data_IF_138251996883
#
_entry.id   IF_138251996883
#
_cell.length_a   1.000
_cell.length_b   1.000
_cell.length_c   1.000
_cell.angle_alpha   90.00
_cell.angle_beta   90.00
_cell.angle_gamma   90.00
#
_symmetry.space_group_name_H-M   'P 1'
#
loop_
_entity.id
_entity.type
_entity.pdbx_description
1 polymer ?
#
# COMPACT_ATOMS: atom_id res chain seq x y z
N UNK A 1 -33.00 -12.70 -0.74
CA UNK A 1 -32.46 -10.81 -0.85
C UNK A 1 -31.61 -11.14 -1.88
N UNK A 2 -31.78 -9.93 -3.14
CA UNK A 2 -31.15 -10.01 -3.95
C UNK A 2 -30.21 -8.69 -3.92
N UNK A 3 -29.14 -8.33 -4.07
CA UNK A 3 -28.31 -6.91 -3.84
C UNK A 3 -27.70 -6.61 -5.25
N UNK A 4 -28.25 -6.00 -5.87
CA UNK A 4 -27.16 -5.54 -7.37
C UNK A 4 -26.21 -4.08 -6.79
N UNK A 5 -24.95 -3.98 -7.35
CA UNK A 5 -23.82 -3.43 -7.12
C UNK A 5 -23.90 -2.80 -8.46
N UNK A 6 -24.51 -1.28 -8.61
CA UNK A 6 -24.51 -0.70 -10.12
C UNK A 6 -23.03 0.42 -9.78
N UNK A 7 -22.20 0.41 -10.80
CA UNK A 7 -21.18 1.32 -11.11
C UNK A 7 -21.73 1.74 -12.83
N UNK A 8 -21.73 3.24 -12.65
CA UNK A 8 -22.20 4.20 -14.06
C UNK A 8 -20.96 5.03 -14.51
N UNK A 9 -21.12 4.85 -16.17
CA UNK A 9 -20.23 6.19 -16.36
C UNK A 9 -20.62 6.68 -17.47
N UNK A 10 -20.92 7.65 -17.32
CA UNK A 10 -21.51 8.77 -18.16
C UNK A 10 -20.85 9.05 -19.35
N UNK A 11 -21.83 9.04 -20.46
CA UNK A 11 -21.89 9.57 -21.82
C UNK A 11 -22.55 10.52 -22.41
N UNK A 12 -21.60 11.53 -22.53
CA UNK A 12 -22.01 12.86 -23.28
C UNK A 12 -22.34 12.82 -25.02
N UNK A 13 -23.73 13.42 -25.49
CA UNK A 13 -23.47 12.88 -26.60
C UNK A 13 -23.10 14.57 -27.82
N UNK A 14 -22.99 14.16 -29.33
CA UNK A 14 -22.98 14.90 -30.27
C UNK A 14 -21.79 14.81 -31.19
N UNK A 15 -21.94 15.01 -32.41
CA UNK A 15 -22.85 15.63 -33.76
C UNK A 15 -22.86 14.51 -35.03
N UNK A 16 -24.14 14.23 -35.52
CA UNK A 16 -24.39 14.03 -37.09
C UNK A 16 -23.18 14.71 -38.09
N UNK A 17 -22.82 14.16 -39.40
CA UNK A 17 -23.90 13.46 -40.24
C UNK A 17 -23.02 13.32 -41.82
N UNK A 18 -23.04 12.30 -42.79
CA UNK A 18 -24.06 11.99 -44.02
C UNK A 18 -24.22 11.41 -44.39
N UNK A 19 -25.54 11.06 -45.68
CA UNK A 19 -25.80 10.26 -46.27
C UNK A 19 -25.09 10.32 -47.72
N UNK A 20 -25.00 9.15 -48.72
CA UNK A 20 -25.33 8.78 -49.81
C UNK A 20 -24.93 7.68 -50.63
N UNK A 21 -25.96 7.13 -51.53
CA UNK A 21 -25.98 6.03 -52.05
C UNK A 21 -25.19 6.08 -53.44
N UNK A 22 -24.94 4.80 -54.26
CA UNK A 22 -25.53 4.69 -55.36
C UNK A 22 -24.64 3.53 -55.78
N UNK A 23 -25.06 2.37 -56.02
CA UNK A 23 -24.79 0.79 -56.71
C UNK A 23 -24.32 1.35 -58.35
N UNK A 24 -23.39 -0.21 -58.76
CA UNK A 24 -22.86 0.00 -59.95
C UNK A 24 -21.80 0.35 -60.97
N UNK A 25 -20.46 0.05 -60.75
CA UNK A 25 -20.30 -0.80 -61.88
C UNK A 25 -19.25 -1.78 -61.76
N UNK A 26 -19.81 -2.74 -62.97
CA UNK A 26 -19.40 -4.26 -62.79
C UNK A 26 -18.08 -4.36 -63.53
N UNK A 27 -17.24 -5.16 -62.14
CA UNK A 27 -16.43 -6.26 -62.66
C UNK A 27 -15.20 -5.66 -64.20
N UNK A 28 -13.75 -5.28 -63.71
CA UNK A 28 -12.88 -5.74 -64.05
C UNK A 28 -11.43 -5.29 -63.28
N UNK A 29 -10.57 -5.55 -62.56
CA UNK A 29 -9.17 -6.11 -63.07
C UNK A 29 -8.97 -6.47 -61.46
N UNK A 30 -8.15 -7.89 -61.32
CA UNK A 30 -7.93 -8.90 -60.18
C UNK A 30 -6.15 -7.93 -59.89
N UNK A 31 -6.28 -7.14 -58.62
CA UNK A 31 -5.15 -7.07 -58.29
C UNK A 31 -5.51 -6.90 -56.81
N UNK A 32 -5.05 -8.16 -56.14
CA UNK A 32 -5.03 -8.87 -54.74
C UNK A 32 -3.77 -7.57 -54.07
N UNK A 33 -5.17 -5.97 -53.37
CA UNK A 33 -4.41 -5.33 -52.45
C UNK A 33 -5.13 -6.00 -51.69
N UNK A 34 -4.31 -6.97 -50.53
CA UNK A 34 -5.11 -7.23 -49.18
C UNK A 34 -4.79 -5.95 -48.37
N UNK A 35 -5.84 -5.25 -48.10
CA UNK A 35 -6.23 -3.82 -47.60
C UNK A 35 -6.35 -5.01 -46.53
N UNK A 36 -5.82 -5.06 -45.06
CA UNK A 36 -5.87 -5.84 -43.70
C UNK A 36 -6.43 -4.40 -43.35
N UNK A 37 -7.75 -4.98 -43.67
CA UNK A 37 -8.77 -4.26 -42.52
C UNK A 37 -8.64 -4.53 -41.27
N UNK A 38 -8.29 -4.03 -40.61
CA UNK A 38 -7.91 -4.47 -38.93
C UNK A 38 -8.90 -4.12 -38.42
N UNK A 39 -10.01 -5.27 -38.35
CA UNK A 39 -11.42 -5.09 -37.96
C UNK A 39 -11.03 -4.67 -36.27
N UNK A 40 -11.44 -3.65 -35.99
CA UNK A 40 -11.48 -3.31 -34.48
C UNK A 40 -12.38 -4.60 -33.81
N UNK A 41 -12.02 -5.22 -33.32
CA UNK A 41 -13.25 -6.04 -32.78
C UNK A 41 -13.66 -5.25 -31.51
N UNK A 42 -14.33 -4.85 -31.20
CA UNK A 42 -14.53 -4.05 -29.97
C UNK A 42 -15.07 -5.43 -29.19
N UNK A 43 -14.02 -6.13 -28.40
CA UNK A 43 -15.04 -7.06 -27.44
C UNK A 43 -16.25 -6.12 -26.52
N UNK A 44 -17.30 -6.51 -27.12
CA UNK A 44 -18.38 -6.36 -25.72
C UNK A 44 -17.63 -7.24 -24.71
N UNK A 45 -17.22 -6.11 -23.48
CA UNK A 45 -16.80 -7.06 -21.91
C UNK A 45 -17.86 -7.67 -21.71
N UNK A 46 -18.37 -8.78 -22.11
CA UNK A 46 -19.50 -9.50 -21.28
C UNK A 46 -19.24 -9.78 -19.60
N UNK A 47 -19.68 -8.88 -18.90
CA UNK A 47 -19.80 -9.38 -17.16
C UNK A 47 -20.61 -10.91 -17.80
N UNK A 48 -19.43 -11.95 -16.86
CA UNK A 48 -19.95 -12.76 -16.28
C UNK A 48 -20.56 -12.83 -15.03
N UNK A 49 -22.10 -12.06 -14.89
CA UNK A 49 -22.27 -12.45 -13.22
C UNK A 49 -22.17 -14.13 -12.71
N UNK A 50 -21.76 -13.77 -11.71
CA UNK A 50 -21.77 -15.28 -10.98
C UNK A 50 -22.38 -15.13 -9.24
N UNK A 51 -23.75 -15.55 -9.64
CA UNK A 51 -24.70 -15.61 -8.25
C UNK A 51 -24.92 -16.58 -7.45
N UNK A 52 -23.77 -16.66 -6.00
CA UNK A 52 -23.63 -17.59 -5.38
C UNK A 52 -24.65 -17.50 -4.76
N UNK A 53 -26.03 -18.23 -4.48
CA UNK A 53 -26.13 -18.00 -2.58
C UNK A 53 -25.68 -18.71 -1.78
N UNK A 54 -26.21 -18.02 -1.00
CA UNK A 54 -25.53 -18.23 0.37
C UNK A 54 -26.60 -19.61 1.13
N UNK A 55 -25.24 -20.58 1.97
CA UNK A 55 -26.14 -21.69 2.44
C UNK A 55 -27.17 -20.79 3.82
N UNK A 56 -28.28 -21.87 3.83
CA UNK A 56 -29.61 -21.39 4.87
C UNK A 56 -28.72 -20.76 6.16
N UNK A 57 -28.70 -19.55 6.44
CA UNK A 57 -28.17 -19.08 7.51
C UNK A 57 -29.16 -19.91 8.44
N UNK A 58 -28.20 -19.32 9.85
CA UNK A 58 -29.02 -20.28 11.19
C UNK A 58 -30.24 -19.64 11.62
N UNK A 59 -31.23 -19.53 11.95
CA UNK A 59 -32.64 -19.57 12.01
C UNK A 59 -32.63 -18.65 13.06
N UNK A 60 -33.24 -17.35 13.35
CA UNK A 60 -33.39 -16.24 14.45
C UNK A 60 -31.94 -15.49 14.92
N UNK A 61 -31.29 -15.74 13.94
CA UNK A 61 -30.29 -14.83 13.99
C UNK A 61 -30.67 -13.40 12.55
N UNK A 62 -29.75 -11.54 12.97
CA UNK A 62 -30.22 -10.89 12.23
C UNK A 62 -28.69 -10.92 11.53
N UNK A 63 -28.15 -10.39 10.29
CA UNK A 63 -27.28 -10.02 9.39
C UNK A 63 -26.74 -8.90 10.13
N UNK A 64 -25.48 -8.30 10.54
CA UNK A 64 -25.02 -7.05 10.48
C UNK A 64 -24.86 -6.61 9.45
N UNK A 65 -25.42 -5.43 8.97
CA UNK A 65 -25.27 -5.19 7.45
C UNK A 65 -23.27 -4.73 6.85
N UNK A 66 -22.99 -3.83 7.94
CA UNK A 66 -21.72 -2.86 8.37
C UNK A 66 -20.97 -4.16 8.46
N UNK A 67 -20.78 -5.00 8.26
CA UNK A 67 -19.57 -5.94 9.05
C UNK A 67 -19.21 -6.75 7.58
N UNK A 68 -19.52 -7.10 6.44
CA UNK A 68 -19.84 -7.65 5.32
C UNK A 68 -18.36 -7.44 4.71
N UNK A 69 -17.61 -8.62 4.57
CA UNK A 69 -16.38 -8.26 4.07
C UNK A 69 -16.41 -9.14 2.85
N UNK A 70 -15.43 -8.91 1.57
CA UNK A 70 -14.70 -10.33 0.80
C UNK A 70 -13.49 -10.38 1.28
N UNK A 71 -13.20 -11.33 0.77
CA UNK A 71 -11.76 -11.69 0.20
C UNK A 71 -10.52 -11.03 -0.58
N UNK A 72 -9.60 -10.82 -0.60
CA UNK A 72 -8.84 -9.92 -1.88
C UNK A 72 -9.26 -11.00 -3.37
N UNK A 73 -9.22 -12.18 -3.51
CA UNK A 73 -9.43 -12.75 -4.48
C UNK A 73 -10.74 -12.71 -4.86
N UNK A 74 -11.66 -12.11 -4.20
CA UNK A 74 -13.17 -12.24 -4.07
C UNK A 74 -13.85 -13.27 -4.21
N UNK A 75 -13.18 -14.87 -3.78
CA UNK A 75 -13.92 -15.78 -3.46
C UNK A 75 -14.54 -16.37 -2.20
N UNK A 76 -14.14 -15.42 -1.42
CA UNK A 76 -14.82 -16.05 -0.01
C UNK A 76 -15.70 -14.93 0.35
N UNK A 77 -16.28 -15.03 1.58
CA UNK A 77 -17.01 -13.47 2.18
C UNK A 77 -17.27 -14.40 3.58
N UNK A 78 -16.63 -13.21 4.70
CA UNK A 78 -17.22 -13.03 6.27
C UNK A 78 -18.28 -12.37 6.65
N UNK A 79 -19.36 -12.56 7.61
CA UNK A 79 -19.86 -11.41 7.65
C UNK A 79 -20.45 -11.52 9.35
N UNK A 80 -20.94 -10.78 10.29
CA UNK A 80 -21.43 -11.31 11.46
C UNK A 80 -22.59 -11.08 11.26
N UNK A 81 -23.20 -12.36 12.47
CA UNK A 81 -25.23 -11.69 12.77
C UNK A 81 -25.16 -12.02 14.33
N UNK A 82 -25.78 -11.87 14.63
CA UNK A 82 -26.18 -11.08 16.19
C UNK A 82 -28.24 -12.13 16.41
N UNK A 83 -27.93 -12.76 17.46
CA UNK A 83 -29.28 -13.09 18.04
C UNK A 83 -29.41 -12.79 19.33
N UNK A 84 -30.09 -11.53 20.15
CA UNK A 84 -29.83 -10.84 21.59
C UNK A 84 -28.55 -10.51 21.69
N UNK A 85 -27.81 -11.11 22.65
CA UNK A 85 -26.33 -10.51 23.22
C UNK A 85 -25.52 -11.22 22.79
N UNK A 86 -25.89 -12.45 21.71
CA UNK A 86 -25.04 -13.43 20.84
C UNK A 86 -24.55 -12.96 19.52
N UNK A 87 -23.14 -12.82 19.27
CA UNK A 87 -22.91 -12.67 17.64
C UNK A 87 -21.69 -13.71 17.48
N UNK A 88 -22.32 -14.17 15.95
CA UNK A 88 -21.40 -15.36 15.51
C UNK A 88 -20.47 -14.24 14.32
N UNK A 89 -19.79 -15.06 13.95
CA UNK A 89 -18.94 -14.86 12.24
C UNK A 89 -19.86 -16.06 11.50
N UNK A 90 -19.83 -15.50 9.81
CA UNK A 90 -20.09 -16.29 9.61
C UNK A 90 -19.31 -16.40 7.97
N UNK A 91 -18.27 -17.22 8.29
CA UNK A 91 -17.97 -17.22 6.81
C UNK A 91 -17.48 -18.88 6.49
N UNK A 92 -18.44 -17.89 4.86
CA UNK A 92 -18.42 -18.83 3.47
C UNK A 92 -19.54 -19.89 4.03
N UNK A 93 -20.60 -19.39 4.94
CA UNK A 93 -22.02 -19.55 5.05
C UNK A 93 -21.72 -21.21 6.54
N UNK A 94 -20.40 -21.08 7.08
CA UNK A 94 -20.50 -21.85 8.25
C UNK A 94 -20.22 -20.60 9.34
N UNK A 95 -20.99 -20.65 10.27
CA UNK A 95 -21.12 -20.30 11.47
C UNK A 95 -20.12 -20.54 12.77
N UNK A 96 -19.22 -19.60 13.09
CA UNK A 96 -18.26 -19.59 14.22
C UNK A 96 -19.29 -19.75 15.62
N UNK A 97 -19.03 -20.18 16.76
CA UNK A 97 -19.20 -20.15 18.55
C UNK A 97 -19.86 -18.74 18.68
N UNK A 98 -20.95 -19.39 19.33
CA UNK A 98 -21.36 -17.56 19.81
C UNK A 98 -20.33 -16.96 20.62
N UNK A 99 -20.29 -15.59 20.25
CA UNK A 99 -19.30 -14.60 21.19
C UNK A 99 -20.28 -13.28 22.43
N UNK A 100 -19.87 -12.77 22.93
CA UNK A 100 -20.38 -11.51 22.88
C UNK A 100 -20.15 -9.88 22.50
N UNK A 101 -18.84 -10.50 21.97
CA UNK A 101 -17.80 -9.45 21.37
C UNK A 101 -17.32 -9.60 20.34
N UNK A 102 -17.51 -9.12 19.13
CA UNK A 102 -16.53 -9.17 18.06
C UNK A 102 -16.17 -7.67 17.25
N UNK A 103 -14.50 -8.12 17.07
CA UNK A 103 -13.67 -7.39 16.29
C UNK A 103 -13.79 -7.04 15.15
N UNK A 104 -13.20 -6.18 14.68
CA UNK A 104 -12.83 -5.82 12.91
C UNK A 104 -12.78 -7.25 12.44
N UNK A 105 -13.44 -7.68 11.37
CA UNK A 105 -13.27 -8.84 10.03
C UNK A 105 -12.01 -8.23 9.67
N UNK A 106 -11.17 -8.84 9.13
CA UNK A 106 -10.23 -8.76 8.25
C UNK A 106 -9.64 -9.79 7.52
N UNK A 107 -9.62 -10.44 6.21
CA UNK A 107 -9.14 -11.03 5.67
C UNK A 107 -7.89 -11.11 5.15
N UNK A 108 -6.71 -12.01 5.23
CA UNK A 108 -5.29 -11.94 4.74
C UNK A 108 -5.37 -11.68 3.40
N UNK A 109 -4.32 -10.95 3.15
CA UNK A 109 -3.96 -11.04 1.41
C UNK A 109 -4.08 -11.50 0.38
N UNK A 110 -3.49 -13.03 1.24
CA UNK A 110 -3.39 -14.11 0.22
C UNK A 110 -4.91 -14.63 -0.05
N UNK A 111 -6.03 -14.50 0.61
CA UNK A 111 -7.71 -14.34 1.05
C UNK A 111 -7.06 -15.66 1.86
N UNK A 112 -6.26 -16.28 1.78
CA UNK A 112 -6.44 -18.01 2.70
C UNK A 112 -6.92 -17.62 4.14
N UNK A 113 -7.35 -16.91 4.94
CA UNK A 113 -7.39 -16.95 6.21
C UNK A 113 -8.08 -15.89 6.53
N UNK A 114 -9.94 -15.78 7.84
CA UNK A 114 -9.87 -14.72 7.99
C UNK A 114 -9.80 -14.33 9.52
N UNK A 115 -9.31 -13.43 9.77
CA UNK A 115 -8.89 -13.25 11.45
C UNK A 115 -9.98 -12.02 12.21
N UNK A 116 -10.40 -12.36 13.14
CA UNK A 116 -10.70 -11.38 14.14
C UNK A 116 -10.36 -11.84 15.27
N UNK A 117 -10.88 -10.76 16.41
CA UNK A 117 -11.12 -11.00 17.81
C UNK A 117 -12.18 -11.30 18.40
N UNK A 118 -12.61 -12.40 19.38
CA UNK A 118 -13.72 -12.47 19.98
C UNK A 118 -13.96 -12.20 20.98
N UNK A 119 -15.08 -12.30 22.08
CA UNK A 119 -15.19 -12.34 23.79
C UNK A 119 -16.22 -12.75 23.90
N UNK A 120 -16.29 -14.15 24.72
CA UNK A 120 -16.93 -14.38 25.59
C UNK A 120 -17.64 -13.90 26.85
N UNK A 121 -16.64 -14.27 28.00
CA UNK A 121 -16.71 -13.78 29.00
C UNK A 121 -15.24 -13.89 29.61
N UNK A 122 -14.45 -13.12 29.97
CA UNK A 122 -12.85 -12.95 30.53
C UNK A 122 -12.40 -12.55 29.04
N UNK A 123 -10.81 -12.85 29.14
CA UNK A 123 -10.21 -12.14 27.67
C UNK A 123 -10.83 -12.21 26.38
N UNK A 124 -10.22 -11.45 25.66
CA UNK A 124 -10.61 -11.59 24.30
C UNK A 124 -9.59 -12.98 23.51
N UNK A 125 -10.15 -13.21 22.12
CA UNK A 125 -9.59 -14.42 21.67
C UNK A 125 -9.37 -13.70 20.09
N UNK A 126 -8.00 -14.33 19.95
CA UNK A 126 -7.56 -14.48 18.82
C UNK A 126 -8.62 -15.32 17.96
N UNK A 127 -9.24 -14.96 16.72
CA UNK A 127 -9.87 -16.22 16.18
C UNK A 127 -9.34 -15.61 14.68
N UNK A 128 -8.96 -17.48 13.89
CA UNK A 128 -8.72 -17.38 12.96
C UNK A 128 -9.90 -18.64 12.12
N UNK A 129 -10.07 -18.06 10.89
CA UNK A 129 -10.94 -18.88 10.40
C UNK A 129 -12.58 -18.81 11.24
N UNK A 130 -13.03 -20.14 12.19
CA UNK A 130 -13.82 -20.27 13.24
C UNK A 130 -12.73 -20.42 14.35
N UNK A 131 -11.75 -21.22 14.15
CA UNK A 131 -11.34 -21.63 15.71
C UNK A 131 -10.57 -20.76 16.15
N UNK A 132 -10.45 -20.62 17.55
CA UNK A 132 -9.54 -19.64 18.63
C UNK A 132 -8.72 -20.54 18.48
N UNK A 133 -7.51 -19.38 19.05
CA UNK A 133 -5.98 -19.57 18.93
C UNK A 133 -5.68 -19.10 20.23
N UNK A 134 -5.82 -18.27 20.85
CA UNK A 134 -4.77 -17.31 21.39
C UNK A 134 -5.98 -16.50 22.69
N UNK A 135 -5.73 -16.95 23.53
CA UNK A 135 -7.04 -15.77 24.71
C UNK A 135 -5.74 -15.17 25.82
N UNK A 136 -6.29 -13.40 25.90
CA UNK A 136 -5.51 -12.95 26.59
C UNK A 136 -6.04 -11.08 26.52
N UNK A 137 -6.04 -10.56 27.74
CA UNK A 137 -6.16 -8.87 27.23
C UNK A 137 -5.20 -8.42 26.66
N UNK A 138 -5.51 -7.87 25.42
CA UNK A 138 -4.66 -7.25 24.52
C UNK A 138 -4.64 -5.83 24.70
N UNK A 139 -3.70 -5.41 23.99
CA UNK A 139 -4.03 -3.49 24.05
C UNK A 139 -4.20 -3.49 21.98
N UNK A 140 -5.40 -3.19 21.68
CA UNK A 140 -5.65 -3.09 20.37
C UNK A 140 -6.05 -4.25 19.70
N UNK A 141 -6.25 -4.10 18.46
CA UNK A 141 -6.47 -4.92 17.47
C UNK A 141 -4.98 -5.72 16.85
N UNK A 142 -5.47 -6.96 16.80
CA UNK A 142 -4.16 -8.18 16.23
C UNK A 142 -3.52 -7.20 14.88
N UNK A 143 -2.63 -7.13 14.56
CA UNK A 143 -1.60 -6.86 13.40
C UNK A 143 -1.53 -7.67 12.49
N UNK A 144 -1.72 -8.20 11.50
CA UNK A 144 -1.53 -9.32 10.13
C UNK A 144 -0.14 -8.94 9.77
N UNK A 145 0.88 -10.34 9.95
CA UNK A 145 1.52 -10.00 8.15
C UNK A 145 0.84 -9.91 7.15
N UNK A 146 1.73 -10.14 6.05
CA UNK A 146 1.41 -9.86 4.94
C UNK A 146 0.71 -10.60 3.85
N UNK A 147 1.30 -11.78 4.00
CA UNK A 147 0.80 -13.24 3.93
C UNK A 147 -0.49 -13.45 4.77
N UNK A 148 -1.00 -12.71 5.59
CA UNK A 148 -2.00 -12.93 7.01
C UNK A 148 -1.49 -14.30 7.58
N UNK A 149 -0.09 -15.04 7.51
CA UNK A 149 0.38 -16.08 8.54
C UNK A 149 0.50 -16.07 9.75
N UNK A 150 0.85 -14.70 10.00
CA UNK A 150 1.29 -14.38 10.89
C UNK A 150 0.57 -13.56 11.69
N UNK A 151 0.62 -13.28 12.72
CA UNK A 151 -0.30 -12.39 13.51
C UNK A 151 0.51 -12.13 14.87
N UNK A 152 0.36 -10.14 14.92
CA UNK A 152 1.23 -9.57 16.25
C UNK A 152 0.16 -9.26 17.47
N UNK A 153 0.06 -9.41 18.29
CA UNK A 153 -0.53 -9.02 19.17
C UNK A 153 0.50 -8.39 20.45
N UNK A 154 -0.60 -7.64 21.14
CA UNK A 154 0.18 -6.53 22.14
C UNK A 154 -0.68 -7.02 23.28
N UNK A 155 0.20 -7.53 24.31
CA UNK A 155 -0.64 -7.55 25.19
C UNK A 155 -0.03 -7.22 26.79
N UNK A 156 -0.61 -6.77 28.25
CA UNK A 156 -0.40 -6.29 29.51
C UNK A 156 -0.40 -7.54 30.27
N UNK A 157 1.26 -7.14 30.30
CA UNK A 157 1.81 -8.24 31.74
C UNK A 157 1.38 -7.22 33.26
N UNK A 158 1.94 -8.08 33.77
CA UNK A 158 1.00 -7.39 35.67
C UNK A 158 2.10 -5.93 35.47
N UNK A 159 3.07 -5.80 35.20
CA UNK A 159 3.99 -4.14 35.12
C UNK A 159 4.34 -4.11 33.72
N UNK A 160 4.33 -4.70 32.50
CA UNK A 160 4.74 -3.95 31.11
C UNK A 160 4.28 -4.74 30.40
N UNK A 161 4.43 -4.24 29.12
CA UNK A 161 3.76 -4.71 27.57
C UNK A 161 4.42 -5.92 26.75
N UNK A 162 3.92 -6.99 26.32
CA UNK A 162 4.73 -8.23 25.87
C UNK A 162 4.26 -7.95 24.63
N UNK A 163 4.75 -8.34 23.42
CA UNK A 163 4.40 -8.92 21.88
C UNK A 163 4.25 -9.93 21.99
N UNK A 164 3.66 -10.41 21.02
CA UNK A 164 3.22 -11.78 20.62
C UNK A 164 2.85 -12.01 19.29
N UNK A 165 4.24 -12.81 18.58
CA UNK A 165 4.23 -13.23 17.28
C UNK A 165 3.77 -14.37 16.73
N UNK A 166 2.80 -14.79 16.10
CA UNK A 166 3.02 -16.35 15.55
C UNK A 166 2.44 -17.21 16.57
N UNK A 167 2.42 -16.87 17.91
CA UNK A 167 2.52 -17.88 19.13
C UNK A 167 3.45 -17.36 20.16
N UNK A 168 4.93 -17.19 19.63
CA UNK A 168 5.63 -17.11 20.29
C UNK A 168 5.79 -15.33 21.21
N UNK A 169 5.98 -15.61 22.54
CA UNK A 169 6.68 -14.17 23.16
C UNK A 169 7.33 -13.39 22.90
N UNK A 170 7.72 -12.47 22.85
CA UNK A 170 8.65 -11.52 22.88
C UNK A 170 9.55 -10.86 24.30
N UNK A 171 10.62 -10.47 24.50
CA UNK A 171 10.59 -9.27 25.50
C UNK A 171 9.53 -8.24 26.14
N UNK A 172 9.62 -8.21 26.97
CA UNK A 172 8.64 -7.78 28.17
C UNK A 172 9.39 -5.45 28.12
N UNK A 173 8.46 -4.63 27.65
CA UNK A 173 8.44 -3.24 27.80
C UNK A 173 8.16 -2.41 28.31
N UNK A 174 8.55 -1.27 28.74
CA UNK A 174 7.21 -0.14 29.43
C UNK A 174 6.14 0.28 28.61
N UNK A 175 7.00 0.10 27.32
CA UNK A 175 5.99 0.77 26.07
C UNK A 175 6.49 -0.21 24.96
N UNK A 176 5.10 0.03 23.96
CA UNK A 176 5.67 -0.84 22.34
C UNK A 176 4.88 0.17 21.71
N UNK A 177 5.24 0.68 20.29
CA UNK A 177 4.79 1.74 19.31
C UNK A 177 4.04 0.51 18.75
N UNK A 178 3.04 0.50 18.82
CA UNK A 178 1.80 -0.12 17.81
C UNK A 178 2.25 -0.28 16.69
N UNK A 179 2.22 1.20 16.12
CA UNK A 179 2.81 1.79 14.77
C UNK A 179 3.80 1.47 14.36
N UNK A 180 4.75 0.79 14.81
CA UNK A 180 6.21 0.67 14.19
C UNK A 180 5.83 -1.24 13.65
N UNK A 181 5.15 -1.84 14.23
CA UNK A 181 5.29 -3.45 14.42
C UNK A 181 5.58 -3.55 12.43
N UNK A 182 6.30 -3.94 12.40
CA UNK A 182 6.79 -4.25 10.48
C UNK A 182 6.21 -5.50 10.27
N UNK A 183 6.56 -6.64 9.27
CA UNK A 183 6.90 -7.58 8.56
C UNK A 183 7.16 -7.69 7.90
N UNK A 184 8.44 -8.47 7.64
CA UNK A 184 9.01 -8.74 6.22
C UNK A 184 7.79 -9.19 5.04
N UNK A 185 8.76 -8.87 3.90
CA UNK A 185 7.24 -9.38 2.90
C UNK A 185 7.30 -10.68 2.75
N UNK A 186 8.16 -11.60 2.69
CA UNK A 186 8.10 -12.73 3.20
C UNK A 186 7.10 -13.82 3.95
N UNK A 187 7.14 -12.91 5.43
CA UNK A 187 6.29 -12.79 6.42
C UNK A 187 7.57 -13.41 7.56
N UNK A 188 8.74 -13.91 7.29
CA UNK A 188 9.96 -14.64 7.97
C UNK A 188 10.66 -13.97 8.79
N UNK A 189 10.49 -12.76 8.70
CA UNK A 189 11.10 -11.35 9.84
C UNK A 189 10.19 -10.54 10.64
N UNK A 190 10.36 -9.92 11.07
CA UNK A 190 9.70 -9.05 11.82
C UNK A 190 10.59 -7.95 13.08
N UNK A 191 9.66 -6.81 12.85
CA UNK A 191 10.55 -5.60 14.14
C UNK A 191 9.41 -4.67 14.57
N UNK A 192 9.62 -3.91 15.23
CA UNK A 192 9.05 -3.09 16.37
C UNK A 192 9.66 -2.12 16.95
N UNK A 193 9.09 -1.10 17.62
CA UNK A 193 10.04 0.12 18.32
C UNK A 193 9.38 -0.16 19.58
N UNK A 194 10.04 -0.38 21.01
CA UNK A 194 9.93 -0.67 22.24
C UNK A 194 10.44 0.72 22.90
N UNK A 195 10.24 0.73 24.74
CA UNK A 195 10.89 1.52 25.37
C UNK A 195 10.71 1.10 26.37
N UNK A 196 12.20 0.69 27.13
CA UNK A 196 12.60 0.67 28.46
C UNK A 196 13.59 1.46 29.38
N UNK A 197 12.51 2.58 30.44
CA UNK A 197 12.73 3.72 30.97
C UNK A 197 12.70 4.70 29.91
N UNK A 198 14.07 5.43 30.04
CA UNK A 198 13.91 6.72 28.95
C UNK A 198 14.61 6.59 27.82
N UNK A 199 14.93 5.38 27.21
CA UNK A 199 15.42 4.77 25.94
C UNK A 199 14.35 3.70 24.96
N UNK A 200 14.47 3.97 23.53
CA UNK A 200 13.79 3.31 22.60
C UNK A 200 14.87 2.31 22.30
N UNK A 201 14.29 0.90 21.96
CA UNK A 201 14.96 -0.23 21.51
C UNK A 201 14.13 -0.60 20.41
N UNK A 202 15.00 -1.25 19.28
CA UNK A 202 14.05 -1.84 18.34
C UNK A 202 14.71 -3.03 18.05
N UNK A 203 13.03 -3.91 18.54
CA UNK A 203 13.41 -5.88 18.38
C UNK A 203 13.36 -6.34 16.73
N UNK A 204 13.87 -6.58 16.26
CA UNK A 204 14.33 -7.49 15.12
C UNK A 204 14.13 -8.98 15.50
N UNK A 205 12.98 -9.74 14.80
CA UNK A 205 13.12 -11.16 15.62
C UNK A 205 13.59 -11.63 17.01
N UNK A 206 14.56 -12.09 17.39
CA UNK A 206 14.80 -12.59 18.54
C UNK A 206 16.05 -11.63 18.87
N UNK A 207 16.58 -10.45 18.69
CA UNK A 207 17.66 -9.57 18.80
C UNK A 207 16.83 -8.04 18.79
N UNK A 208 17.39 -7.47 20.09
CA UNK A 208 17.16 -6.39 20.35
C UNK A 208 18.24 -5.22 20.29
N UNK A 209 18.20 -4.15 19.11
CA UNK A 209 19.11 -3.37 19.42
C UNK A 209 18.64 -1.87 20.16
N UNK A 210 19.98 -1.04 20.50
CA UNK A 210 19.42 -0.33 21.14
C UNK A 210 20.71 -0.51 22.11
N UNK A 211 20.91 0.53 23.10
CA UNK A 211 20.05 1.54 23.62
C UNK A 211 19.78 2.65 22.95
N UNK A 212 18.53 3.45 22.21
CA UNK A 212 18.56 4.68 21.36
C UNK A 212 17.78 5.78 22.61
N UNK A 213 18.19 7.37 21.84
CA UNK A 213 17.65 8.10 22.69
C UNK A 213 16.62 8.19 22.16
N UNK A 214 15.58 8.00 20.71
CA UNK A 214 14.37 8.03 19.85
C UNK A 214 14.77 7.32 18.56
N UNK A 215 13.25 6.65 18.07
CA UNK A 215 13.45 6.37 17.08
C UNK A 215 12.33 7.00 16.66
N UNK A 216 12.20 7.05 15.57
CA UNK A 216 11.02 7.45 14.63
C UNK A 216 10.45 6.56 13.15
N UNK A 217 9.43 7.13 12.67
CA UNK A 217 8.98 6.49 11.51
C UNK A 217 8.56 4.34 11.68
N UNK A 218 8.95 4.02 10.86
CA UNK A 218 8.68 2.39 10.93
C UNK A 218 9.76 2.01 10.40
N UNK A 219 10.27 0.48 11.10
CA UNK A 219 11.37 -0.24 10.23
C UNK A 219 10.63 -0.57 8.88
N UNK A 220 11.73 -0.79 7.75
CA UNK A 220 11.33 -1.19 6.61
C UNK A 220 12.39 -2.54 6.39
N UNK A 221 11.43 -3.54 5.10
CA UNK A 221 12.35 -4.40 4.74
C UNK A 221 12.56 -3.87 2.88
N UNK A 222 13.49 -4.97 2.77
CA UNK A 222 13.69 -4.91 1.49
C UNK A 222 12.84 -5.76 0.86
N UNK A 223 12.06 -6.28 -0.71
CA UNK A 223 11.14 -6.86 -0.94
C UNK A 223 11.97 -8.00 -1.14
N UNK A 224 12.87 -8.67 -1.32
CA UNK A 224 13.47 -10.06 -1.57
C UNK A 224 13.77 -10.34 0.71
N UNK A 225 13.31 -9.48 1.19
CA UNK A 225 13.25 -9.53 2.74
C UNK A 225 14.45 -10.01 3.34
N UNK A 226 15.52 -9.38 3.06
CA UNK A 226 17.28 -9.92 3.24
C UNK A 226 17.68 -8.80 3.85
N UNK A 227 17.39 -7.85 3.57
CA UNK A 227 17.73 -6.28 4.52
C UNK A 227 16.63 -5.53 4.84
N UNK A 228 16.97 -4.70 6.10
CA UNK A 228 16.18 -4.18 6.94
C UNK A 228 16.53 -2.90 7.43
N UNK A 229 15.53 -2.29 7.44
CA UNK A 229 16.38 -0.37 8.00
C UNK A 229 15.64 0.33 8.72
N UNK A 230 15.93 1.09 9.78
CA UNK A 230 14.78 1.57 10.71
C UNK A 230 16.08 3.58 10.90
N UNK A 231 15.55 4.11 11.50
CA UNK A 231 15.96 5.56 11.85
C UNK A 231 15.76 5.33 13.73
N UNK A 232 16.75 6.03 13.73
CA UNK A 232 17.59 5.98 15.55
C UNK A 232 17.92 7.21 15.79
N UNK A 233 18.05 7.51 16.99
CA UNK A 233 18.90 8.93 17.64
C UNK A 233 19.72 8.74 18.95
N UNK A 234 21.24 8.65 18.59
CA UNK A 234 21.89 8.44 19.61
C UNK A 234 23.07 9.87 19.97
N UNK A 235 23.21 9.89 21.04
CA UNK A 235 24.09 11.04 21.05
C UNK A 235 23.89 12.75 20.51
N UNK A 236 22.26 12.75 20.72
CA UNK A 236 21.48 13.95 20.16
C UNK A 236 21.42 13.72 18.01
N UNK A 237 22.06 13.01 17.78
CA UNK A 237 22.03 12.65 16.51
C UNK A 237 21.39 11.16 16.05
N UNK A 238 20.54 11.83 14.77
CA UNK A 238 19.62 10.93 13.90
C UNK A 238 21.02 10.17 12.68
N UNK A 239 20.32 9.09 12.51
CA UNK A 239 20.87 7.90 11.58
C UNK A 239 19.80 6.89 11.17
N UNK A 240 20.21 6.89 9.51
CA UNK A 240 19.23 5.37 9.01
C UNK A 240 19.99 4.06 9.91
N UNK A 241 20.11 3.05 10.19
CA UNK A 241 20.72 2.11 10.02
C UNK A 241 19.84 1.17 9.81
N UNK A 242 20.97 0.20 8.84
CA UNK A 242 21.05 -0.91 7.54
C UNK A 242 21.68 -2.06 8.32
N UNK A 243 20.64 -2.80 7.73
CA UNK A 243 21.00 -4.05 8.85
C UNK A 243 22.47 -4.20 10.20
N UNK A 244 21.93 -3.50 10.99
CA UNK A 244 22.71 -2.72 12.29
C UNK A 244 24.08 -2.16 12.29
N UNK A 245 24.25 -1.45 11.04
CA UNK A 245 24.95 -0.82 10.53
C UNK A 245 24.67 0.78 10.24
N UNK A 246 25.45 1.54 11.42
CA UNK A 246 24.48 3.02 10.46
C UNK A 246 25.14 3.25 9.68
N UNK A 247 24.15 4.83 9.05
CA UNK A 247 24.61 5.68 7.49
C UNK A 247 25.45 6.77 9.16
N UNK A 248 26.01 7.48 7.70
CA UNK A 248 26.84 9.00 8.84
C UNK A 248 25.28 9.68 9.37
N UNK A 249 25.96 10.49 10.19
CA UNK A 249 25.20 11.16 11.32
C UNK A 249 24.49 12.15 10.94
N UNK A 250 23.08 12.54 10.79
CA UNK A 250 22.53 13.63 10.40
C UNK A 250 21.74 14.48 11.96
N UNK A 251 21.55 16.12 11.26
CA UNK A 251 20.88 16.36 12.16
C UNK A 251 19.06 15.75 12.63
N UNK A 252 18.49 15.68 10.97
CA UNK A 252 17.54 14.82 10.67
C UNK A 252 17.43 13.98 10.36
N UNK A 253 17.12 12.72 9.84
CA UNK A 253 16.58 12.05 8.91
C UNK A 253 14.71 11.66 8.58
N UNK A 254 14.69 10.88 7.32
CA UNK A 254 13.41 10.98 7.15
C UNK A 254 13.06 9.96 5.65
N UNK A 255 12.22 9.47 5.62
CA UNK A 255 11.05 8.56 4.87
C UNK A 255 12.46 7.67 4.03
N UNK A 256 12.54 6.64 4.55
CA UNK A 256 13.73 5.74 4.44
C UNK A 256 12.61 4.76 3.61
N UNK A 257 13.43 4.15 2.62
CA UNK A 257 13.03 3.16 1.41
C UNK A 257 13.45 2.33 1.03
N UNK A 258 13.04 0.89 0.74
CA UNK A 258 14.07 0.24 -0.14
C UNK A 258 13.54 0.63 -1.93
N UNK A 259 13.94 0.58 -2.89
CA UNK A 259 14.13 0.17 -3.72
C UNK A 259 13.25 -1.18 -4.44
N UNK A 260 12.42 -1.04 -5.21
CA UNK A 260 11.46 -2.44 -5.20
C UNK A 260 12.66 -4.19 -5.95
N UNK A 261 13.45 -3.40 -6.26
CA UNK A 261 14.38 -4.31 -6.30
C UNK A 261 15.49 -4.92 -5.68
N UNK A 262 15.43 -4.50 -4.43
CA UNK A 262 15.93 -5.27 -2.83
C UNK A 262 17.47 -4.60 -3.04
N UNK A 263 18.23 -3.80 -3.70
CA UNK A 263 19.53 -3.26 -3.84
C UNK A 263 19.63 -2.06 -3.18
N UNK A 264 19.07 -1.46 -3.57
CA UNK A 264 18.86 0.34 -3.01
C UNK A 264 17.75 0.55 -1.94
N UNK A 265 18.79 1.72 -0.87
CA UNK A 265 17.98 2.20 0.20
C UNK A 265 17.79 3.37 0.00
N UNK A 266 16.40 4.26 -0.02
CA UNK A 266 16.76 5.34 0.12
C UNK A 266 16.40 5.96 1.19
N UNK A 267 16.98 7.41 1.54
CA UNK A 267 16.32 8.18 3.23
C UNK A 267 16.88 9.43 2.22
N UNK A 268 16.27 10.54 3.16
CA UNK A 268 16.21 11.79 2.97
C UNK A 268 16.87 12.26 4.55
N UNK A 269 18.24 12.87 4.36
CA UNK A 269 18.83 13.51 5.23
C UNK A 269 19.17 14.72 5.17
N UNK A 270 19.05 15.41 6.67
CA UNK A 270 19.54 16.48 6.39
C UNK A 270 20.76 16.94 7.75
N UNK A 271 22.25 16.70 6.86
CA UNK A 271 23.09 16.82 7.92
C UNK A 271 23.68 18.25 8.01
N UNK A 272 24.12 18.61 7.88
CA UNK A 272 24.74 20.53 7.62
C UNK A 272 24.32 21.40 6.66
N UNK A 273 23.02 20.91 6.23
CA UNK A 273 22.29 22.27 5.36
C UNK A 273 20.57 22.45 6.23
N UNK A 274 20.21 23.90 5.65
CA UNK A 274 18.82 24.19 5.96
C UNK A 274 17.61 23.26 5.06
N UNK A 275 18.28 22.77 4.46
CA UNK A 275 17.51 21.27 2.81
C UNK A 275 17.82 19.88 3.39
N UNK A 276 17.01 19.16 3.00
CA UNK A 276 17.11 17.62 2.99
C UNK A 276 17.67 17.06 1.69
N UNK A 277 18.90 16.11 1.87
CA UNK A 277 19.19 15.41 0.74
C UNK A 277 19.12 14.12 0.49
N UNK A 278 18.52 13.53 -0.97
CA UNK A 278 18.47 12.44 -0.62
C UNK A 278 19.48 11.58 -0.76
N UNK A 279 19.83 10.41 -0.12
CA UNK A 279 21.31 9.47 0.16
C UNK A 279 20.36 8.48 -0.29
N UNK A 280 21.25 7.55 -1.30
CA UNK A 280 20.98 6.02 -1.75
C UNK A 280 22.80 5.36 -1.16
N UNK A 281 21.94 4.62 -0.28
CA UNK A 281 23.01 3.30 0.09
C UNK A 281 24.00 4.58 0.76
N UNK A 282 23.53 5.51 1.50
CA UNK A 282 24.47 6.52 2.33
C UNK A 282 25.24 7.35 1.84
N UNK A 283 25.22 7.38 0.25
CA UNK A 283 25.34 7.98 -0.81
C UNK A 283 24.95 9.57 -1.25
N UNK A 284 25.30 10.57 -1.02
CA UNK A 284 24.42 11.60 -1.33
C UNK A 284 23.94 11.62 -2.55
N UNK A 285 22.83 12.32 -3.42
CA UNK A 285 22.33 12.68 -4.63
C UNK A 285 22.52 14.10 -4.58
N UNK A 286 23.74 14.51 -5.65
CA UNK A 286 23.85 16.05 -5.83
C UNK A 286 22.79 17.18 -5.79
N UNK A 287 21.84 16.71 -6.92
CA UNK A 287 21.24 17.23 -7.37
C UNK A 287 19.19 17.03 -6.58
N UNK A 288 19.90 16.07 -5.27
CA UNK A 288 18.53 15.66 -5.22
C UNK A 288 17.93 16.60 -3.81
N UNK A 289 17.41 17.99 -3.57
CA UNK A 289 17.61 18.97 -2.79
C UNK A 289 16.36 19.26 -2.64
N UNK A 290 15.46 19.16 -1.62
CA UNK A 290 14.21 19.77 -1.11
C UNK A 290 14.29 20.84 -0.02
N UNK A 291 13.34 21.46 0.34
CA UNK A 291 13.33 22.17 1.69
C UNK A 291 12.20 21.35 2.54
N UNK A 292 11.56 20.41 2.05
CA UNK A 292 10.68 19.10 3.19
C UNK A 292 11.29 17.87 1.86
N UNK A 293 11.06 16.71 2.92
CA UNK A 293 11.36 14.93 2.45
C UNK A 293 10.19 14.73 1.84
N UNK A 294 10.27 14.51 0.32
CA UNK A 294 9.23 14.36 -0.29
C UNK A 294 9.00 12.84 -0.62
N UNK A 295 8.58 12.09 -1.19
CA UNK A 295 8.23 10.39 -1.55
C UNK A 295 9.06 10.43 -3.14
N UNK A 296 10.25 9.29 -2.54
CA UNK A 296 10.50 9.21 -4.09
C UNK A 296 9.74 8.09 -4.59
N UNK A 297 9.22 8.10 -5.78
CA UNK A 297 8.50 7.28 -6.74
C UNK A 297 9.50 6.48 -7.37
N UNK A 298 9.37 5.04 -7.61
CA UNK A 298 9.80 3.52 -7.98
C UNK A 298 9.63 3.20 -8.95
N UNK A 299 10.28 2.99 -10.25
CA UNK A 299 9.35 2.14 -11.13
C UNK A 299 10.64 0.61 -11.43
N UNK A 300 9.80 -0.05 -11.90
CA UNK A 300 10.53 -1.78 -11.93
C UNK A 300 11.72 -1.87 -12.45
N UNK A 301 12.45 -1.02 -13.14
CA UNK A 301 13.50 -1.50 -13.13
C UNK A 301 14.59 -0.72 -12.52
N UNK A 302 15.78 -1.58 -12.00
CA UNK A 302 17.01 -1.25 -10.80
C UNK A 302 17.46 0.16 -10.62
N UNK A 303 17.62 0.99 -11.50
CA UNK A 303 17.83 2.35 -11.84
C UNK A 303 16.62 3.24 -11.98
N UNK A 304 15.46 2.88 -12.02
CA UNK A 304 14.33 3.98 -12.24
C UNK A 304 13.68 4.27 -11.01
N UNK A 305 14.11 5.43 -10.51
CA UNK A 305 13.35 6.01 -9.60
C UNK A 305 13.22 7.55 -10.10
N UNK A 306 12.30 8.52 -9.41
CA UNK A 306 12.33 9.52 -8.93
C UNK A 306 11.41 10.89 -7.69
N UNK A 307 11.55 12.10 -7.92
CA UNK A 307 11.41 12.93 -6.76
C UNK A 307 10.67 13.66 -6.98
N UNK A 308 9.40 14.65 -6.85
CA UNK A 308 8.95 15.58 -6.81
C UNK A 308 9.72 16.77 -5.54
N UNK A 309 11.03 17.41 -5.95
CA UNK A 309 11.61 18.64 -5.11
C UNK A 309 10.94 19.37 -4.70
N UNK A 310 11.21 20.04 -3.90
CA UNK A 310 10.41 21.02 -3.60
C UNK A 310 11.60 22.28 -3.21
N UNK A 311 12.04 23.28 -4.22
CA UNK A 311 12.99 24.33 -3.78
C UNK A 311 12.66 25.66 -4.30
N UNK A 312 12.79 26.67 -2.58
CA UNK A 312 12.08 26.93 -2.26
C UNK A 312 10.14 27.76 -2.51
N UNK A 313 9.95 28.28 -3.48
CA UNK A 313 8.23 28.39 -3.87
C UNK A 313 8.09 27.43 -5.24
N UNK A 314 9.34 26.70 -5.96
CA UNK A 314 9.19 26.14 -7.25
C UNK A 314 9.13 24.65 -6.58
N UNK A 315 8.52 24.23 -8.28
CA UNK A 315 9.09 22.59 -8.02
C UNK A 315 9.79 22.13 -9.00
N UNK A 316 10.53 21.01 -8.78
CA UNK A 316 11.35 20.12 -9.58
C UNK A 316 11.16 18.49 -9.99
N UNK A 317 11.23 18.03 -10.87
CA UNK A 317 11.36 16.91 -11.32
C UNK A 317 12.28 16.31 -10.94
N UNK A 318 13.31 15.26 -10.44
CA UNK A 318 14.34 14.53 -10.52
C UNK A 318 14.07 12.88 -11.02
N UNK A 319 14.80 12.99 -11.81
CA UNK A 319 14.67 11.10 -12.37
C UNK A 319 16.22 10.81 -12.59
N UNK A 320 16.43 10.07 -11.33
CA UNK A 320 17.43 9.05 -11.56
C UNK A 320 19.27 9.67 -11.67
N UNK A 321 18.86 10.76 -10.68
CA UNK A 321 20.00 11.82 -10.36
C UNK A 321 19.94 13.19 -11.56
N UNK A 322 18.96 13.36 -12.49
CA UNK A 322 19.35 14.55 -13.12
C UNK A 322 17.69 14.90 -13.17
N UNK A 323 17.99 16.24 -12.72
CA UNK A 323 17.04 17.43 -12.98
C UNK A 323 16.31 17.42 -14.26
N UNK A 324 14.93 17.20 -14.36
CA UNK A 324 13.92 17.80 -15.65
C UNK A 324 14.08 19.05 -16.07
N UNK A 325 13.83 19.07 -17.22
CA UNK A 325 13.57 20.48 -17.33
C UNK A 325 12.09 21.49 -16.33
N UNK A 326 11.92 22.18 -16.26
CA UNK A 326 10.81 23.09 -15.50
C UNK A 326 9.81 23.44 -16.46
N UNK A 327 8.86 23.16 -16.48
CA UNK A 327 7.82 24.05 -17.60
C UNK A 327 6.98 24.87 -16.41
N UNK A 328 6.56 24.28 -15.36
CA UNK A 328 5.35 24.82 -14.70
C UNK A 328 5.29 24.36 -13.32
N UNK A 329 4.51 24.61 -12.70
CA UNK A 329 4.27 23.60 -11.16
C UNK A 329 3.73 22.30 -11.37
N UNK A 330 4.39 21.43 -10.57
CA UNK A 330 4.44 20.29 -10.84
C UNK A 330 3.31 19.60 -9.70
N UNK A 331 2.24 18.87 -9.46
CA UNK A 331 1.14 18.91 -8.98
C UNK A 331 1.65 17.22 -7.73
N UNK A 332 1.18 17.74 -6.16
CA UNK A 332 1.85 16.95 -6.05
C UNK A 332 0.50 15.29 -5.73
N UNK A 333 1.51 14.19 -5.74
CA UNK A 333 1.08 12.91 -5.57
C UNK A 333 0.44 12.40 -7.14
N UNK A 334 0.75 13.02 -8.41
CA UNK A 334 0.29 13.01 -9.38
C UNK A 334 1.47 11.90 -10.15
N UNK A 335 2.82 11.76 -9.94
CA UNK A 335 3.94 11.22 -10.46
C UNK A 335 3.59 9.76 -10.13
N UNK A 336 3.86 8.78 -11.04
CA UNK A 336 4.09 7.34 -11.43
C UNK A 336 4.73 7.19 -12.55
N UNK A 337 5.31 5.61 -12.47
CA UNK A 337 6.30 4.84 -13.61
C UNK A 337 5.16 4.57 -14.50
N UNK A 338 5.44 4.56 -15.97
CA UNK A 338 4.84 3.55 -16.33
C UNK A 338 5.39 1.70 -16.37
N UNK A 339 4.64 1.08 -16.16
CA UNK A 339 4.84 -0.79 -15.51
C UNK A 339 5.81 -1.37 -16.89
N UNK A 340 5.88 -0.91 -18.21
CA UNK A 340 5.93 -1.06 -19.40
C UNK A 340 7.47 -0.70 -19.77
N UNK A 341 7.08 1.05 -20.31
CA UNK A 341 7.80 1.85 -20.70
C UNK A 341 8.94 2.75 -20.12
N UNK A 342 8.67 2.56 -18.43
CA UNK A 342 9.59 2.86 -17.49
C UNK A 342 9.55 4.71 -17.92
N UNK A 343 8.48 4.98 -18.61
CA UNK A 343 8.22 6.55 -18.79
C UNK A 343 7.63 6.75 -17.51
N UNK A 344 8.26 8.01 -16.62
CA UNK A 344 7.49 9.15 -15.73
C UNK A 344 6.33 9.84 -16.41
N UNK A 345 5.32 9.28 -15.64
CA UNK A 345 4.00 10.32 -16.28
C UNK A 345 3.55 11.36 -15.06
N UNK A 346 3.56 12.47 -14.93
CA UNK A 346 2.82 13.18 -13.76
C UNK A 346 2.34 14.28 -14.62
N UNK A 347 1.55 15.29 -13.75
CA UNK A 347 0.45 16.35 -14.15
C UNK A 347 1.40 17.45 -14.00
N UNK A 348 1.62 18.45 -14.91
CA UNK A 348 2.10 20.11 -14.50
C UNK A 348 1.36 20.94 -15.09
N UNK A 349 1.51 21.83 -14.20
CA UNK A 349 0.06 23.49 -14.34
C UNK A 349 1.36 24.11 -14.85
N UNK A 350 0.81 24.81 -15.80
CA UNK A 350 0.98 26.01 -16.33
C UNK A 350 0.10 27.21 -16.38
N UNK A 351 0.69 28.01 -17.27
CA UNK A 351 -0.28 29.67 -17.70
C UNK A 351 -1.99 29.08 -18.36
N UNK A 352 -1.43 27.79 -18.94
CA UNK A 352 -2.54 27.75 -19.82
C UNK A 352 -3.79 26.40 -19.97
N UNK A 353 -3.06 26.16 -18.70
CA UNK A 353 -3.64 24.60 -17.83
C UNK A 353 -2.82 23.52 -17.40
N UNK A 354 -3.61 22.63 -16.98
CA UNK A 354 -2.67 20.98 -16.53
C UNK A 354 -2.53 20.36 -17.86
N UNK A 355 -1.25 20.18 -17.83
CA UNK A 355 -0.93 18.79 -18.91
C UNK A 355 0.15 17.45 -18.19
N UNK A 356 -0.58 16.37 -18.41
CA UNK A 356 -0.04 15.49 -18.39
C UNK A 356 1.36 15.52 -19.00
N UNK A 357 2.59 15.16 -18.40
CA UNK A 357 3.99 15.07 -18.96
C UNK A 357 3.96 14.17 -18.83
N UNK A 358 5.03 13.37 -20.04
CA UNK A 358 5.84 12.18 -19.78
C UNK A 358 7.23 12.83 -19.70
N UNK A 359 7.80 12.53 -18.80
CA UNK A 359 9.69 13.07 -18.76
C UNK A 359 9.52 14.15 -18.88
N UNK A 360 9.58 14.74 -19.67
CA UNK A 360 9.71 16.14 -20.04
C UNK A 360 8.93 16.61 -21.32
N UNK A 361 8.19 16.02 -21.33
CA UNK A 361 7.32 16.31 -22.96
C UNK A 361 6.10 16.58 -22.21
N UNK A 362 5.19 18.21 -22.41
CA UNK A 362 4.11 18.47 -21.90
C UNK A 362 3.52 17.72 -23.25
N UNK A 363 1.92 17.13 -22.86
CA UNK A 363 0.90 16.51 -23.61
C UNK A 363 -0.45 17.95 -23.49
N UNK A 364 -1.05 17.99 -24.67
CA UNK A 364 -2.10 18.42 -24.91
C UNK A 364 -2.55 19.36 -23.46
N UNK A 365 -3.19 20.06 -22.97
CA UNK A 365 -3.84 21.06 -22.00
C UNK A 365 -5.03 20.39 -22.15
N UNK A 366 -5.36 20.59 -20.69
CA UNK A 366 -6.97 19.87 -20.02
C UNK A 366 -7.18 21.30 -18.98
N UNK A 367 -8.77 21.46 -18.87
CA UNK A 367 -8.79 22.63 -17.82
C UNK A 367 -8.65 22.05 -16.33
N UNK A 368 -8.86 20.57 -15.87
CA UNK A 368 -8.14 19.95 -14.35
C UNK A 368 -7.92 18.07 -15.13
N UNK A 369 -7.22 17.84 -14.58
CA UNK A 369 -6.99 16.49 -14.50
C UNK A 369 -6.49 16.23 -12.60
N UNK A 370 -7.31 15.34 -12.35
CA UNK A 370 -7.42 14.80 -10.79
C UNK A 370 -6.19 13.51 -10.83
N UNK A 371 -5.82 13.32 -9.71
CA UNK A 371 -4.41 12.15 -9.65
C UNK A 371 -5.19 10.87 -9.95
N UNK A 372 -6.61 10.83 -9.87
CA UNK A 372 -7.05 9.75 -10.18
C UNK A 372 -7.58 9.33 -11.42
N UNK A 373 -7.35 10.54 -12.22
CA UNK A 373 -7.91 10.08 -13.10
C UNK A 373 -6.61 9.90 -14.19
N UNK A 374 -5.73 9.65 -13.94
CA UNK A 374 -4.13 9.12 -14.18
C UNK A 374 -3.73 7.41 -14.68
N UNK A 375 -4.68 6.97 -15.11
CA UNK A 375 -5.27 5.83 -15.56
C UNK A 375 -4.23 5.08 -16.60
N UNK A 376 -2.73 4.29 -15.80
CA UNK A 376 -2.00 3.87 -17.14
C UNK A 376 -2.66 2.35 -17.54
N UNK A 377 -3.11 2.36 -18.45
CA UNK A 377 -3.66 0.95 -18.97
C UNK A 377 -1.94 0.07 -18.91
N UNK A 378 -2.42 -1.20 -18.36
CA UNK A 378 -1.33 -2.68 -17.66
C UNK A 378 -1.55 -2.91 -19.26
N UNK A 379 -2.45 -3.16 -20.48
CA UNK A 379 -2.93 -3.73 -21.50
C UNK A 379 -2.82 -2.87 -22.76
N UNK A 380 -2.07 -3.23 -24.00
CA UNK A 380 -1.92 -2.68 -24.87
C UNK A 380 -3.34 -3.85 -25.62
#
# INVERSE_FOLDING_TARGET
MRIEVFMRLKQENSMRSIIVTCLMALVLNLVCIQITTAQVVWSDAYWKENIKQLPQLPSGWEMVPDSIIVSPNRQRMAFKMQRGRGLIVVLDGKPSPVYRKIGKLQFSSNSLYLHYIARENGPWYLVRDTHRRFAKEFVGDPILSNQGKRTAVIFKTPRMLQVRIAGVNGPVFDEVNRDSITFSPNDKQYSYFARRGKYWYVQIDDQTAGPFEDVTGRPVYSSDSKSHAYMAQTNGQWHVVQDNKPWQVANETAQIAFHPNSKQLFAWLRVDSPNWQLHINNQPVEKAISSTPVPVIFGTKAYAWAARLIVGSQTQMIREGKTLPIHGYILPDTAQFDPKSIQLVYVTRTDDGEHVTIDDVLLEPYQSILAEDIQISRDA
#
